data_IF_191070927209
#
_entry.id   IF_191070927209
#
_cell.length_a   1.000
_cell.length_b   1.000
_cell.length_c   1.000
_cell.angle_alpha   90.00
_cell.angle_beta   90.00
_cell.angle_gamma   90.00
#
_symmetry.space_group_name_H-M   'P 1'
#
loop_
_entity.id
_entity.type
_entity.pdbx_description
1 polymer ?
#
# COMPACT_ATOMS: atom_id res chain seq x y z
N UNK A 1 25.40 -5.20 -19.64
CA UNK A 1 24.08 -3.90 -19.63
C UNK A 1 23.80 -4.35 -21.51
N UNK A 2 23.14 -4.39 -22.40
CA UNK A 2 22.82 -4.20 -23.16
C UNK A 2 22.87 -2.67 -23.23
N UNK A 3 23.58 -2.38 -24.27
CA UNK A 3 23.41 -0.77 -24.40
C UNK A 3 22.32 0.13 -25.20
N UNK A 4 21.77 0.91 -25.35
CA UNK A 4 20.35 1.72 -25.95
C UNK A 4 20.64 1.37 -27.48
N UNK A 5 21.89 1.37 -28.06
CA UNK A 5 22.61 1.28 -29.47
C UNK A 5 22.04 -0.29 -29.96
N UNK A 6 21.80 -1.53 -28.91
CA UNK A 6 21.95 -2.80 -29.34
C UNK A 6 20.14 -2.90 -29.10
N UNK A 7 19.94 -2.33 -28.89
CA UNK A 7 18.15 -2.32 -28.95
C UNK A 7 17.67 -1.54 -30.18
N UNK A 8 18.37 -0.26 -30.21
CA UNK A 8 17.98 0.75 -31.37
C UNK A 8 18.16 -0.38 -33.05
N UNK A 9 19.05 -1.43 -32.93
CA UNK A 9 19.19 -2.24 -34.42
C UNK A 9 19.11 -3.59 -34.43
N UNK A 10 17.86 -3.80 -33.51
CA UNK A 10 16.79 -4.87 -33.54
C UNK A 10 15.56 -4.92 -34.48
N UNK A 11 15.06 -5.87 -35.02
CA UNK A 11 14.13 -6.44 -36.13
C UNK A 11 12.59 -6.38 -34.97
N UNK A 12 11.75 -6.04 -35.70
CA UNK A 12 10.68 -5.95 -35.12
C UNK A 12 10.63 -7.33 -33.95
N UNK A 13 11.07 -8.45 -34.51
CA UNK A 13 10.83 -9.99 -33.91
C UNK A 13 11.67 -10.13 -32.63
N UNK A 14 12.90 -9.40 -32.97
CA UNK A 14 14.30 -9.68 -32.08
C UNK A 14 13.58 -8.58 -31.13
N UNK A 15 12.97 -7.68 -30.85
CA UNK A 15 12.67 -6.81 -30.22
C UNK A 15 11.46 -7.56 -29.14
N UNK A 16 10.39 -8.16 -29.70
CA UNK A 16 9.49 -8.91 -28.62
C UNK A 16 10.65 -10.15 -27.99
N UNK A 17 10.41 -10.72 -28.81
CA UNK A 17 11.89 -11.66 -27.82
C UNK A 17 13.15 -11.26 -27.03
N UNK A 18 13.56 -10.35 -27.31
CA UNK A 18 13.70 -9.67 -25.71
C UNK A 18 13.35 -8.58 -24.70
N UNK A 19 12.04 -8.55 -25.32
CA UNK A 19 11.54 -7.45 -24.28
C UNK A 19 10.75 -8.99 -22.96
N UNK A 20 10.34 -9.86 -23.97
CA UNK A 20 10.08 -11.53 -23.17
C UNK A 20 10.61 -11.74 -22.51
N UNK A 21 12.18 -12.18 -22.95
CA UNK A 21 13.52 -12.43 -21.46
C UNK A 21 13.50 -11.60 -20.44
N UNK A 22 13.77 -10.25 -20.75
CA UNK A 22 13.83 -9.22 -19.66
C UNK A 22 12.37 -9.39 -19.05
N UNK A 23 10.83 -9.24 -19.16
CA UNK A 23 10.20 -9.43 -18.52
C UNK A 23 10.31 -10.70 -17.59
N UNK A 24 10.73 -11.99 -18.10
CA UNK A 24 11.29 -13.27 -17.23
C UNK A 24 11.74 -13.07 -16.30
N UNK A 25 13.09 -12.32 -16.29
CA UNK A 25 13.79 -11.93 -15.52
C UNK A 25 13.57 -11.03 -14.73
N UNK A 26 12.64 -10.06 -14.94
CA UNK A 26 11.98 -9.20 -14.03
C UNK A 26 11.54 -9.88 -13.23
N UNK A 27 10.52 -10.84 -13.58
CA UNK A 27 9.29 -11.53 -12.37
C UNK A 27 10.43 -12.55 -11.68
N UNK A 28 11.20 -12.98 -12.07
CA UNK A 28 12.46 -14.01 -11.35
C UNK A 28 12.63 -13.32 -10.12
N UNK A 29 13.19 -12.00 -10.51
CA UNK A 29 14.08 -11.28 -9.47
C UNK A 29 13.02 -10.39 -8.82
N UNK A 30 11.50 -10.20 -8.73
CA UNK A 30 10.44 -9.78 -8.16
C UNK A 30 10.52 -10.92 -6.94
N UNK A 31 10.25 -12.56 -7.28
CA UNK A 31 10.33 -13.83 -6.74
C UNK A 31 10.97 -13.63 -5.25
N UNK A 32 12.30 -13.63 -6.36
CA UNK A 32 13.79 -13.91 -5.71
C UNK A 32 13.92 -12.38 -3.92
N UNK A 33 13.53 -11.27 -4.96
CA UNK A 33 13.81 -10.47 -3.22
C UNK A 33 12.37 -10.43 -2.30
N UNK A 34 11.21 -11.23 -3.02
CA UNK A 34 10.12 -11.51 -1.76
C UNK A 34 10.31 -12.54 -0.79
N UNK A 35 11.17 -13.51 -1.36
CA UNK A 35 11.66 -14.61 -0.91
C UNK A 35 13.29 -14.47 0.06
N UNK A 36 13.63 -13.54 -0.64
CA UNK A 36 14.67 -13.14 0.18
C UNK A 36 14.27 -12.19 1.36
N UNK A 37 13.38 -11.37 1.47
CA UNK A 37 12.49 -10.74 2.56
C UNK A 37 11.79 -11.39 3.68
N UNK A 38 11.35 -12.36 3.37
CA UNK A 38 10.71 -13.95 4.12
C UNK A 38 11.85 -14.30 4.85
N UNK A 39 12.68 -14.90 3.99
CA UNK A 39 14.00 -15.30 5.01
C UNK A 39 14.98 -14.19 5.92
N UNK A 40 15.09 -13.31 5.32
CA UNK A 40 15.40 -11.65 6.73
C UNK A 40 14.41 -11.66 7.69
N UNK A 41 13.26 -11.98 7.21
CA UNK A 41 12.35 -11.70 9.11
C UNK A 41 12.56 -12.96 9.82
N UNK A 42 13.12 -14.26 9.05
CA UNK A 42 13.32 -15.41 9.79
C UNK A 42 14.85 -14.91 10.70
N UNK A 43 15.75 -14.91 10.20
CA UNK A 43 17.28 -14.55 10.48
C UNK A 43 17.03 -13.02 11.27
N UNK A 44 15.68 -12.07 11.49
CA UNK A 44 15.58 -11.23 12.63
C UNK A 44 14.47 -11.61 13.25
N UNK A 45 14.52 -12.61 13.61
CA UNK A 45 13.56 -13.29 14.81
C UNK A 45 14.18 -12.97 15.91
N UNK A 46 13.26 -11.94 16.84
CA UNK A 46 14.06 -12.03 18.14
C UNK A 46 13.92 -13.12 19.00
N UNK A 47 13.47 -14.36 19.30
CA UNK A 47 13.95 -15.32 19.61
C UNK A 47 15.30 -15.70 19.22
N UNK A 48 15.79 -15.62 17.97
CA UNK A 48 17.05 -15.84 17.39
C UNK A 48 18.15 -14.80 18.08
N UNK A 49 18.13 -14.03 18.90
CA UNK A 49 18.85 -13.12 20.09
C UNK A 49 18.87 -13.90 21.19
N UNK A 50 20.50 -13.56 21.31
CA UNK A 50 21.27 -14.12 22.87
C UNK A 50 20.57 -13.84 23.79
N UNK A 51 20.05 -14.79 25.01
CA UNK A 51 19.10 -14.49 26.24
C UNK A 51 19.79 -13.17 26.78
N UNK A 52 21.21 -12.71 26.64
CA UNK A 52 21.48 -11.46 27.30
C UNK A 52 20.95 -10.13 26.79
N UNK A 53 20.16 -10.42 25.31
CA UNK A 53 19.52 -9.32 24.41
C UNK A 53 18.10 -8.58 24.87
N UNK A 54 18.44 -8.78 25.89
CA UNK A 54 16.66 -7.85 26.36
C UNK A 54 16.45 -6.63 25.41
N UNK A 55 16.74 -6.03 25.11
CA UNK A 55 16.73 -4.87 24.32
C UNK A 55 16.26 -4.96 23.24
N UNK A 56 17.11 -5.79 22.05
CA UNK A 56 16.37 -6.38 21.13
C UNK A 56 15.16 -6.93 21.01
N UNK A 57 15.11 -8.20 22.21
CA UNK A 57 13.23 -8.30 22.36
C UNK A 57 12.34 -7.02 22.54
N UNK A 58 12.78 -6.64 23.64
CA UNK A 58 11.81 -5.39 23.53
C UNK A 58 11.09 -4.21 22.48
N UNK A 59 12.31 -4.14 21.80
CA UNK A 59 11.97 -3.16 20.90
C UNK A 59 11.66 -3.86 19.33
N UNK A 60 12.03 -5.17 19.35
CA UNK A 60 11.20 -5.73 18.18
C UNK A 60 9.66 -5.75 17.86
N UNK A 61 9.29 -5.66 16.70
CA UNK A 61 7.81 -4.99 15.96
C UNK A 61 7.04 -6.22 15.53
N UNK A 62 6.20 -6.62 14.95
CA UNK A 62 5.93 -7.37 13.72
C UNK A 62 5.98 -6.79 12.52
N UNK A 63 6.20 -7.93 12.31
CA UNK A 63 6.48 -7.67 10.56
C UNK A 63 5.52 -7.95 10.15
N UNK A 64 4.29 -8.80 9.52
CA UNK A 64 3.41 -8.66 9.37
C UNK A 64 1.49 -8.19 10.44
N UNK A 65 1.19 -9.54 10.12
CA UNK A 65 -0.03 -9.95 11.20
C UNK A 65 0.38 -10.00 12.10
N UNK A 66 -0.64 -10.41 13.01
CA UNK A 66 -0.62 -10.23 14.71
C UNK A 66 0.05 -11.89 14.93
N UNK A 67 -0.32 -12.59 14.16
CA UNK A 67 -0.25 -14.21 14.16
C UNK A 67 0.87 -14.58 13.92
N UNK A 68 1.73 -13.38 12.56
CA UNK A 68 3.15 -13.79 12.41
C UNK A 68 4.37 -13.65 12.98
N UNK A 69 5.65 -13.56 12.60
CA UNK A 69 7.14 -13.67 13.25
C UNK A 69 7.20 -12.11 13.60
N UNK A 70 7.61 -11.62 14.60
CA UNK A 70 8.20 -10.19 15.07
C UNK A 70 9.77 -10.50 14.42
N UNK A 71 10.14 -8.64 13.97
CA UNK A 71 11.63 -8.76 13.80
C UNK A 71 12.25 -7.63 14.60
N UNK A 72 13.66 -8.03 14.89
CA UNK A 72 14.27 -6.79 15.27
C UNK A 72 14.36 -5.29 14.58
N UNK A 73 14.47 -3.75 15.22
CA UNK A 73 14.30 -2.59 15.46
C UNK A 73 14.86 -2.41 13.79
N UNK A 74 16.11 -3.42 13.63
CA UNK A 74 17.02 -2.24 12.50
C UNK A 74 16.50 -3.18 11.32
N UNK A 75 15.84 -4.76 10.98
CA UNK A 75 15.69 -5.36 10.07
C UNK A 75 14.94 -4.50 8.69
N UNK A 76 14.81 -3.64 8.81
CA UNK A 76 13.51 -3.44 7.61
C UNK A 76 14.50 -2.17 7.27
N UNK A 77 15.29 -1.49 7.86
CA UNK A 77 16.17 -0.32 7.34
C UNK A 77 16.94 -1.22 6.89
N UNK A 78 17.66 -1.85 6.78
CA UNK A 78 19.11 -2.80 6.45
C UNK A 78 18.60 -3.30 5.11
N UNK A 79 17.51 -4.26 5.18
CA UNK A 79 16.93 -4.94 3.82
C UNK A 79 16.78 -3.44 2.98
N UNK A 80 16.36 -2.12 3.72
CA UNK A 80 15.72 -1.55 2.68
C UNK A 80 16.64 -0.30 1.74
N UNK A 81 17.80 -0.37 2.39
CA UNK A 81 19.08 0.15 2.19
C UNK A 81 19.95 -0.90 0.56
N UNK A 82 19.48 -1.97 0.96
CA UNK A 82 20.19 -2.82 -0.16
C UNK A 82 19.67 -2.80 -1.49
N UNK A 83 18.02 -2.73 -1.49
CA UNK A 83 16.80 -2.69 -2.36
C UNK A 83 16.11 -1.26 -2.50
N UNK A 84 17.26 -0.47 -2.18
CA UNK A 84 16.97 0.86 -2.54
C UNK A 84 15.26 1.81 -2.71
N UNK A 85 15.05 0.85 -1.54
CA UNK A 85 13.58 1.44 -1.04
C UNK A 85 13.73 2.09 0.22
N UNK A 86 12.57 2.50 0.62
CA UNK A 86 12.84 3.40 2.25
C UNK A 86 12.62 2.36 3.17
N UNK A 87 12.94 2.48 4.77
CA UNK A 87 12.65 1.61 5.74
C UNK A 87 11.48 1.27 6.00
N UNK A 88 10.16 2.31 5.22
CA UNK A 88 8.75 1.36 5.23
C UNK A 88 8.31 0.72 4.38
N UNK A 89 8.74 1.22 3.02
CA UNK A 89 9.13 0.49 2.11
C UNK A 89 9.10 -1.47 1.98
N UNK A 90 10.61 -1.23 2.42
CA UNK A 90 11.22 -2.69 3.40
C UNK A 90 10.20 -3.26 4.15
N UNK A 91 9.84 -2.63 5.09
CA UNK A 91 9.35 -2.56 6.45
C UNK A 91 7.56 -3.65 5.82
N UNK A 92 6.92 -2.62 4.74
CA UNK A 92 5.93 -3.77 4.10
C UNK A 92 6.17 -4.39 3.29
N UNK A 93 7.42 -4.78 2.40
CA UNK A 93 7.69 -5.65 1.69
C UNK A 93 8.04 -7.20 2.44
N UNK A 94 8.81 -6.76 3.84
CA UNK A 94 8.47 -8.03 4.49
C UNK A 94 7.73 -8.24 5.38
N UNK A 95 6.95 -7.57 5.50
CA UNK A 95 5.42 -7.84 6.28
C UNK A 95 4.21 -8.46 5.05
N UNK A 96 4.39 -8.55 4.03
CA UNK A 96 3.76 -8.74 3.02
C UNK A 96 4.42 -10.48 2.59
N UNK A 97 6.02 -10.76 2.76
CA UNK A 97 6.33 -11.96 2.64
C UNK A 97 6.10 -12.92 3.56
N UNK A 98 6.31 -12.35 5.14
CA UNK A 98 5.79 -13.30 6.14
C UNK A 98 4.11 -13.83 6.15
N UNK A 99 3.38 -12.83 5.61
CA UNK A 99 1.72 -12.47 5.89
C UNK A 99 1.38 -13.92 4.59
N UNK A 100 2.10 -13.93 3.46
CA UNK A 100 2.24 -15.02 2.50
C UNK A 100 2.47 -15.93 2.84
N UNK A 101 3.69 -16.36 3.40
CA UNK A 101 3.79 -18.11 3.77
C UNK A 101 3.60 -18.50 4.79
N UNK A 102 2.82 -17.77 5.92
CA UNK A 102 2.11 -18.12 7.19
C UNK A 102 0.93 -18.32 7.29
N UNK A 103 0.33 -17.52 6.53
CA UNK A 103 -1.46 -17.37 6.00
C UNK A 103 -1.91 -17.10 5.01
N UNK A 104 -1.00 -17.59 3.72
CA UNK A 104 -1.90 -17.06 2.41
C UNK A 104 -0.96 -18.34 1.41
N UNK A 105 -1.27 -19.82 1.97
CA UNK A 105 -0.36 -20.77 0.97
C UNK A 105 -0.60 -21.07 -0.16
N UNK A 106 -1.87 -20.48 -0.49
CA UNK A 106 -2.32 -20.94 -2.10
C UNK A 106 -1.68 -19.46 -2.74
N UNK A 107 -1.51 -18.49 -2.78
CA UNK A 107 -1.17 -17.39 -3.00
C UNK A 107 0.43 -17.73 -3.05
N UNK A 108 1.07 -17.99 -2.14
CA UNK A 108 2.52 -18.12 -2.06
C UNK A 108 3.07 -19.44 -2.89
N UNK A 109 2.33 -20.49 -3.00
CA UNK A 109 2.11 -21.90 -4.05
C UNK A 109 2.59 -21.55 -5.61
N UNK A 110 1.67 -20.48 -5.76
CA UNK A 110 1.12 -19.80 -7.36
C UNK A 110 2.30 -19.40 -7.65
N UNK A 111 3.09 -18.34 -6.32
CA UNK A 111 4.28 -17.19 -6.15
C UNK A 111 5.51 -18.67 -6.57
N UNK A 112 5.99 -19.05 -5.94
CA UNK A 112 6.61 -20.51 -6.33
C UNK A 112 6.70 -20.79 -7.38
N UNK A 113 5.45 -21.41 -7.83
CA UNK A 113 5.83 -21.97 -9.41
C UNK A 113 5.12 -20.62 -10.73
N UNK A 114 5.16 -19.99 -10.44
CA UNK A 114 5.28 -18.39 -11.68
C UNK A 114 4.16 -18.47 -11.82
N UNK A 115 2.60 -18.97 -11.55
CA UNK A 115 1.07 -18.86 -11.74
C UNK A 115 0.66 -17.75 -11.15
N UNK A 116 1.22 -16.73 -10.20
CA UNK A 116 0.75 -15.81 -9.56
C UNK A 116 1.77 -14.68 -9.61
N UNK A 117 1.38 -13.54 -10.02
CA UNK A 117 2.10 -12.04 -9.99
C UNK A 117 2.44 -11.89 -8.36
N UNK A 118 3.89 -11.34 -7.73
CA UNK A 118 4.40 -11.18 -6.36
C UNK A 118 3.29 -9.62 -6.03
N UNK A 119 2.99 -8.85 -7.58
CA UNK A 119 2.19 -7.63 -7.05
C UNK A 119 0.97 -7.70 -6.30
N UNK A 120 0.00 -8.50 -6.75
CA UNK A 120 -0.99 -9.39 -6.54
C UNK A 120 -1.42 -10.00 -5.36
N UNK A 121 -0.50 -10.47 -5.10
CA UNK A 121 -0.29 -11.70 -3.78
C UNK A 121 -0.09 -10.41 -2.54
N UNK A 122 0.91 -9.61 -2.78
CA UNK A 122 1.32 -8.47 -2.17
C UNK A 122 -0.02 -7.85 -1.80
N UNK A 123 -0.35 -7.23 -2.34
CA UNK A 123 -1.64 -6.43 -2.10
C UNK A 123 -2.69 -7.53 -1.49
N UNK A 124 -3.00 -8.94 -1.81
CA UNK A 124 -3.91 -10.10 -0.77
C UNK A 124 -3.42 -9.44 0.27
N UNK A 125 -2.17 -9.97 0.69
CA UNK A 125 -1.60 -9.85 2.05
C UNK A 125 -1.96 -8.70 2.91
N UNK A 126 -1.75 -7.79 2.10
CA UNK A 126 -1.82 -6.22 2.82
C UNK A 126 -3.16 -6.25 3.35
N UNK A 127 -3.95 -6.65 2.02
CA UNK A 127 -5.42 -6.40 2.58
C UNK A 127 -6.18 -7.31 3.61
N UNK A 128 -5.55 -8.29 3.75
CA UNK A 128 -5.91 -9.45 4.94
C UNK A 128 -5.21 -9.54 6.26
N UNK A 129 -4.73 -8.47 6.39
CA UNK A 129 -3.55 -7.95 7.70
C UNK A 129 -4.15 -8.09 8.41
N UNK A 130 -5.69 -7.20 9.14
CA UNK A 130 -6.59 -7.46 9.98
C UNK A 130 -7.28 -8.22 10.30
N UNK A 131 -7.34 -9.25 9.31
CA UNK A 131 -8.28 -10.57 9.24
C UNK A 131 -7.75 -11.76 10.79
N UNK A 132 -8.53 -12.99 11.06
CA UNK A 132 -8.10 -13.29 11.33
C UNK A 132 -7.72 -14.63 10.59
N UNK A 133 -6.41 -15.72 10.67
CA UNK A 133 -6.18 -16.36 10.20
C UNK A 133 -6.91 -17.49 8.98
N UNK A 134 -8.33 -17.60 9.53
CA UNK A 134 -9.27 -18.80 9.39
C UNK A 134 -9.50 -17.75 7.84
N UNK A 135 -10.11 -16.45 8.31
CA UNK A 135 -10.82 -15.82 7.33
C UNK A 135 -9.41 -15.34 5.82
N UNK A 136 -8.66 -14.97 6.73
CA UNK A 136 -7.32 -14.77 5.76
C UNK A 136 -7.32 -16.32 4.54
N UNK A 137 -7.33 -16.94 5.16
CA UNK A 137 -7.44 -18.50 4.41
C UNK A 137 -8.25 -18.77 3.27
N UNK A 138 -9.34 -18.09 3.95
CA UNK A 138 -10.95 -17.70 3.07
C UNK A 138 -10.39 -16.92 1.77
N UNK A 139 -9.82 -16.68 2.11
CA UNK A 139 -9.58 -15.33 1.13
C UNK A 139 -8.15 -15.59 0.10
N UNK A 140 -7.09 -16.35 0.59
CA UNK A 140 -6.48 -17.13 -0.21
C UNK A 140 -7.30 -17.84 -0.95
N UNK A 141 -7.95 -18.74 -0.45
CA UNK A 141 -9.42 -20.04 -1.07
C UNK A 141 -10.09 -19.25 -2.43
N UNK A 142 -10.43 -18.31 -2.44
CA UNK A 142 -11.08 -17.57 -3.23
C UNK A 142 -10.87 -16.42 -4.40
N UNK A 143 -9.19 -15.99 -4.06
CA UNK A 143 -8.45 -15.25 -4.94
C UNK A 143 -7.30 -15.86 -5.60
N UNK A 144 -6.73 -17.04 -5.12
CA UNK A 144 -5.11 -17.43 -6.15
C UNK A 144 -5.41 -17.87 -7.16
N UNK A 145 -6.55 -18.22 -7.64
CA UNK A 145 -6.61 -18.64 -9.47
C UNK A 145 -7.05 -17.17 -10.12
N UNK A 146 -7.05 -16.23 -9.64
CA UNK A 146 -7.56 -14.92 -10.27
C UNK A 146 -6.10 -14.04 -10.01
N UNK A 147 -4.81 -14.25 -9.45
CA UNK A 147 -3.95 -13.14 -9.22
C UNK A 147 -3.36 -13.64 -9.68
N UNK A 148 -2.96 -13.99 -10.93
CA UNK A 148 -2.39 -14.39 -12.44
C UNK A 148 -2.06 -12.45 -13.23
N UNK A 149 -2.55 -12.15 -12.95
CA UNK A 149 -2.44 -10.56 -13.51
C UNK A 149 -3.01 -10.32 -14.64
N UNK A 150 -3.68 -11.21 -15.27
CA UNK A 150 -4.43 -10.82 -16.78
C UNK A 150 -5.64 -9.80 -16.25
N UNK A 151 -6.28 -9.98 -14.97
CA UNK A 151 -7.36 -9.02 -14.43
C UNK A 151 -6.79 -7.55 -15.02
N UNK A 152 -7.74 -6.61 -15.23
CA UNK A 152 -6.78 -5.15 -15.01
C UNK A 152 -6.83 -4.93 -13.33
N UNK A 153 -6.38 -4.36 -12.87
CA UNK A 153 -5.71 -3.89 -11.57
C UNK A 153 -6.86 -3.16 -10.83
N UNK A 154 -7.60 -2.62 -11.16
CA UNK A 154 -9.02 -1.70 -10.38
C UNK A 154 -9.81 -3.20 -10.04
N UNK A 155 -9.74 -4.08 -11.20
CA UNK A 155 -10.95 -4.80 -11.20
C UNK A 155 -10.54 -5.89 -10.08
N UNK A 156 -8.89 -5.84 -9.99
CA UNK A 156 -8.63 -7.21 -9.34
C UNK A 156 -8.39 -6.70 -7.45
N UNK A 157 -8.40 -5.33 -7.46
CA UNK A 157 -8.51 -4.57 -6.01
C UNK A 157 -10.40 -4.55 -5.94
N UNK A 158 -10.85 -4.40 -6.64
CA UNK A 158 -12.42 -4.72 -6.22
C UNK A 158 -12.98 -5.69 -5.65
N UNK A 159 -12.41 -6.44 -5.98
CA UNK A 159 -12.71 -8.04 -5.79
C UNK A 159 -12.01 -8.49 -4.88
N UNK A 160 -11.02 -8.07 -4.39
CA UNK A 160 -9.86 -8.02 -3.02
C UNK A 160 -10.76 -7.55 -1.96
N UNK A 161 -11.26 -6.77 -2.27
CA UNK A 161 -11.88 -5.79 -1.33
C UNK A 161 -13.16 -6.30 -1.05
N UNK A 162 -14.11 -6.86 -1.77
CA UNK A 162 -15.41 -7.63 -1.78
C UNK A 162 -14.88 -8.83 -1.26
N UNK A 163 -14.01 -9.45 -1.33
CA UNK A 163 -13.83 -10.89 -0.63
C UNK A 163 -13.21 -10.75 0.84
N UNK A 164 -12.36 -9.58 0.68
CA UNK A 164 -12.40 -9.03 2.45
C UNK A 164 -13.36 -9.12 3.32
N UNK A 165 -14.32 -8.07 2.82
CA UNK A 165 -15.99 -7.64 3.21
C UNK A 165 -16.52 -9.26 3.43
N UNK A 166 -16.43 -10.04 2.94
CA UNK A 166 -17.25 -11.46 2.95
C UNK A 166 -17.04 -11.86 4.23
N UNK A 167 -15.10 -12.06 3.92
CA UNK A 167 -14.90 -12.87 4.95
C UNK A 167 -14.65 -12.65 6.53
N UNK A 168 -14.92 -11.07 6.35
CA UNK A 168 -14.86 -10.61 7.71
C UNK A 168 -16.23 -9.28 7.99
N UNK A 169 -17.55 -9.54 7.81
CA UNK A 169 -18.46 -8.84 7.56
C UNK A 169 -18.70 -7.93 9.40
N UNK A 170 -18.38 -8.11 9.90
CA UNK A 170 -18.50 -7.46 11.30
C UNK A 170 -17.29 -6.57 11.37
N UNK A 171 -15.97 -7.07 10.85
CA UNK A 171 -14.94 -5.83 10.88
C UNK A 171 -15.15 -5.05 10.01
N UNK A 172 -15.40 -5.31 8.66
CA UNK A 172 -16.24 -4.05 7.59
C UNK A 172 -17.09 -3.31 8.23
N UNK A 173 -18.52 -3.72 8.84
CA UNK A 173 -19.24 -3.17 9.43
C UNK A 173 -18.65 -2.05 10.60
N UNK A 174 -17.81 -2.75 11.47
CA UNK A 174 -16.79 -1.66 12.40
C UNK A 174 -15.89 -0.79 11.81
N UNK A 175 -15.62 -0.44 10.26
CA UNK A 175 -14.85 -0.19 9.75
C UNK A 175 -15.69 1.25 9.41
N UNK A 176 -17.10 0.78 8.83
CA UNK A 176 -18.04 1.27 8.24
C UNK A 176 -18.31 2.59 9.52
N UNK A 177 -18.55 1.82 10.37
CA UNK A 177 -18.89 2.79 11.29
C UNK A 177 -17.90 3.78 12.01
N UNK A 178 -16.90 3.12 11.82
CA UNK A 178 -15.53 3.95 12.49
C UNK A 178 -15.57 5.14 11.61
N UNK A 179 -15.72 5.17 9.80
CA UNK A 179 -15.12 5.67 8.77
C UNK A 179 -16.44 7.00 8.60
N UNK A 180 -17.85 6.42 9.61
CA UNK A 180 -18.93 7.39 9.38
C UNK A 180 -18.77 8.28 10.76
N UNK A 181 -17.82 7.74 11.60
CA UNK A 181 -17.39 8.56 12.90
C UNK A 181 -16.47 9.38 12.97
N UNK A 182 -15.39 9.14 11.93
CA UNK A 182 -14.23 9.64 11.64
C UNK A 182 -14.94 11.13 11.00
N UNK A 183 -15.89 11.54 11.40
CA UNK A 183 -15.76 13.06 10.89
C UNK A 183 -15.46 14.50 11.57
N UNK A 184 -14.87 15.14 11.12
CA UNK A 184 -13.68 16.02 11.97
C UNK A 184 -13.88 17.67 11.01
N UNK A 185 -14.02 18.76 11.82
CA UNK A 185 -13.10 20.31 11.34
C UNK A 185 -11.88 20.15 12.30
N UNK A 186 -10.69 20.16 11.88
CA UNK A 186 -9.18 20.17 12.87
C UNK A 186 -8.62 21.24 12.13
N UNK A 187 -8.05 21.92 12.76
CA UNK A 187 -7.12 22.90 12.60
C UNK A 187 -6.01 22.58 13.20
N UNK A 188 -4.53 22.81 11.49
CA UNK A 188 -3.38 22.25 12.19
C UNK A 188 -3.00 23.36 13.25
N UNK A 189 -1.50 23.39 13.71
CA UNK A 189 -0.42 24.02 14.49
C UNK A 189 0.04 25.36 13.30
N UNK A 190 -0.48 26.76 13.94
CA UNK A 190 -0.09 27.81 13.30
C UNK A 190 1.95 27.45 12.98
N UNK A 191 2.23 27.60 11.76
CA UNK A 191 3.43 27.32 11.52
C UNK A 191 4.07 28.65 11.99
N UNK A 192 5.39 28.83 11.67
CA UNK A 192 6.26 29.76 11.66
C UNK A 192 5.97 30.98 11.06
N UNK A 193 5.62 31.05 10.22
CA UNK A 193 4.94 31.74 8.87
C UNK A 193 3.81 32.26 8.95
N UNK A 194 2.73 31.44 10.29
CA UNK A 194 1.05 32.55 10.63
C UNK A 194 0.52 31.57 9.67
N UNK A 195 0.88 30.72 8.86
CA UNK A 195 -0.13 30.09 8.00
C UNK A 195 -0.78 28.49 9.17
N UNK A 196 -1.89 28.40 8.78
CA UNK A 196 -2.54 26.95 9.49
C UNK A 196 -3.39 25.90 8.63
N UNK A 197 -3.32 24.89 8.69
CA UNK A 197 -4.18 24.12 7.60
C UNK A 197 -5.34 23.70 8.45
N UNK A 198 -6.87 23.85 7.96
CA UNK A 198 -7.93 23.56 8.16
C UNK A 198 -8.64 21.90 7.26
N UNK A 199 -8.96 21.28 7.92
CA UNK A 199 -9.19 20.04 7.13
C UNK A 199 -10.62 19.30 7.48
N UNK A 200 -11.18 19.66 6.78
CA UNK A 200 -12.73 18.51 6.99
C UNK A 200 -12.75 17.53 6.17
N UNK A 201 -13.55 16.69 7.38
CA UNK A 201 -13.48 15.19 6.74
C UNK A 201 -15.21 14.82 7.18
N UNK A 202 -15.87 14.83 5.80
CA UNK A 202 -17.43 14.90 6.50
C UNK A 202 -17.55 13.38 4.83
N UNK A 203 -19.18 13.69 4.75
CA UNK A 203 -19.49 12.69 3.37
C UNK A 203 -19.24 13.81 2.39
N UNK A 204 -19.06 12.69 0.88
CA UNK A 204 -19.06 13.01 -0.08
C UNK A 204 -19.76 14.63 -0.80
N UNK A 205 -21.02 14.32 0.03
CA UNK A 205 -22.12 15.06 -0.36
C UNK A 205 -21.94 16.39 0.13
N UNK A 206 -21.44 16.72 1.25
CA UNK A 206 -21.29 17.65 2.13
C UNK A 206 -19.93 18.58 1.64
N UNK A 207 -18.98 17.59 1.58
CA UNK A 207 -17.62 18.33 0.83
C UNK A 207 -17.78 18.93 -0.21
N UNK A 208 -18.37 18.21 -1.27
CA UNK A 208 -19.05 18.43 -2.74
C UNK A 208 -19.67 19.77 -2.62
N UNK A 209 -21.13 19.64 -1.57
CA UNK A 209 -21.80 20.88 -2.30
C UNK A 209 -20.73 22.47 -1.12
N UNK A 210 -20.19 22.02 -0.16
CA UNK A 210 -19.26 23.29 0.17
C UNK A 210 -18.57 23.50 -0.37
N UNK A 211 -17.02 23.00 -1.70
CA UNK A 211 -16.74 23.47 -2.63
C UNK A 211 -17.29 23.95 -3.31
N UNK A 212 -18.73 23.11 -3.92
CA UNK A 212 -19.42 24.50 -4.84
C UNK A 212 -19.78 25.46 -4.40
N UNK A 213 -20.00 25.68 -2.92
CA UNK A 213 -20.75 27.15 -2.31
C UNK A 213 -19.34 27.56 -2.39
N UNK A 214 -18.38 27.72 -2.32
CA UNK A 214 -16.51 28.07 -2.63
C UNK A 214 -16.68 28.62 -3.62
N UNK A 215 -16.68 27.75 -4.37
CA UNK A 215 -16.97 28.16 -6.10
C UNK A 215 -17.49 29.36 -6.26
N UNK A 216 -19.20 29.34 -5.75
CA UNK A 216 -19.87 30.10 -6.46
C UNK A 216 -19.42 31.86 -5.66
N UNK A 217 -19.16 31.63 -4.45
CA UNK A 217 -19.14 32.77 -3.93
C UNK A 217 -17.52 33.33 -4.79
N UNK A 218 -16.68 32.97 -4.75
CA UNK A 218 -15.17 32.88 -5.44
C UNK A 218 -15.71 33.60 -6.69
N UNK A 219 -16.46 32.99 -7.36
CA UNK A 219 -16.74 33.38 -8.65
C UNK A 219 -17.27 35.55 -8.61
N UNK A 220 -18.37 35.31 -7.89
CA UNK A 220 -18.68 36.63 -7.58
C UNK A 220 -17.64 37.30 -7.32
N UNK A 221 -17.08 37.22 -6.15
CA UNK A 221 -15.55 38.33 -6.13
C UNK A 221 -14.47 38.39 -7.01
N UNK A 222 -15.18 37.97 -8.42
CA UNK A 222 -13.98 38.15 -9.50
C UNK A 222 -13.99 39.52 -10.10
N UNK A 223 -15.62 40.24 -10.04
CA UNK A 223 -15.76 41.54 -10.12
C UNK A 223 -14.68 42.44 -8.78
N UNK A 224 -15.14 42.36 -7.98
CA UNK A 224 -14.60 43.00 -6.85
C UNK A 224 -13.35 42.90 -6.95
N UNK A 225 -12.37 41.91 -7.00
CA UNK A 225 -11.13 41.42 -7.07
C UNK A 225 -10.49 40.79 -8.26
N UNK A 226 -10.48 41.77 -8.92
CA UNK A 226 -9.90 41.50 -10.53
C UNK A 226 -8.66 41.02 -10.72
N UNK A 227 -7.63 41.40 -10.08
CA UNK A 227 -6.03 40.86 -9.65
C UNK A 227 -5.75 40.21 -8.78
N UNK A 228 -6.96 39.42 -8.17
CA UNK A 228 -6.67 38.43 -7.27
C UNK A 228 -6.52 36.90 -8.08
N UNK A 229 -5.39 36.04 -7.68
CA UNK A 229 -5.80 34.23 -8.30
C UNK A 229 -7.54 33.93 -7.55
N UNK A 230 -7.37 32.97 -8.51
CA UNK A 230 -8.60 32.16 -8.27
C UNK A 230 -8.53 31.34 -6.76
N UNK A 231 -7.70 30.80 -6.22
CA UNK A 231 -7.25 30.15 -5.14
C UNK A 231 -7.22 31.09 -4.08
N UNK A 232 -6.53 32.69 -4.05
CA UNK A 232 -6.81 34.02 -3.49
C UNK A 232 -8.28 34.02 -2.72
N UNK A 233 -8.89 34.46 -4.19
CA UNK A 233 -10.85 34.60 -4.21
C UNK A 233 -11.50 33.34 -3.41
N UNK A 234 -11.03 32.56 -3.39
CA UNK A 234 -11.80 31.04 -2.95
C UNK A 234 -11.57 30.87 -1.47
N UNK A 235 -10.00 31.74 -0.97
CA UNK A 235 -10.03 31.58 0.52
C UNK A 235 -10.57 32.65 1.19
N UNK A 236 -10.97 34.12 0.37
CA UNK A 236 -11.31 35.29 0.74
C UNK A 236 -12.97 34.70 0.69
N UNK A 237 -13.51 33.73 -0.21
CA UNK A 237 -14.91 33.45 -0.09
C UNK A 237 -15.18 32.57 1.30
N UNK A 238 -13.69 31.53 1.72
CA UNK A 238 -13.74 31.05 2.73
C UNK A 238 -14.04 31.85 3.74
N UNK A 239 -13.63 32.72 3.79
CA UNK A 239 -13.69 33.91 5.24
C UNK A 239 -14.99 34.58 5.18
N UNK A 240 -15.66 34.13 4.29
CA UNK A 240 -17.08 34.82 4.23
C UNK A 240 -18.67 34.28 4.54
N UNK A 241 -17.98 32.83 4.79
CA UNK A 241 -19.49 31.71 5.03
C UNK A 241 -18.97 31.38 6.48
#
# INVERSE_FOLDING_TARGET
>A
MVTDRAVAEMTAREVLDFVEDRNAARLQAERDILRAAYQWAILHNPDTLPPHDQRGRDRARPAGAEDTPRITEYAAAAFGARIQTSPFGAKRLIADAVDLHHRLPKLQAGIDTGTIRVRQARHVAEATRDLTADEAAWVDDEIHEVADGRLPWARFETLVEAKVAAAAPELARAKEEAAEKDRFVRMSRVNRHGIATLTIRDHATTILAADAALNAVARQLEEAMPDVSKPERKLAAFALL
#
